data_IF_492979610527
#
_entry.id   IF_492979610527
#
_cell.length_a   1.000
_cell.length_b   1.000
_cell.length_c   1.000
_cell.angle_alpha   90.00
_cell.angle_beta   90.00
_cell.angle_gamma   90.00
#
_symmetry.space_group_name_H-M   'P 1'
#
loop_
_entity.id
_entity.type
_entity.pdbx_description
1 polymer ?
#
# COMPACT_ATOMS: atom_id res chain seq x y z
N UNK A 1 -36.40 11.68 -20.63
CA UNK A 1 -35.24 12.53 -21.53
C UNK A 1 -34.13 13.57 -21.19
N UNK A 2 -33.56 13.37 -20.70
CA UNK A 2 -32.29 14.22 -20.62
C UNK A 2 -31.55 13.88 -19.68
N UNK A 3 -30.09 13.21 -20.35
CA UNK A 3 -29.21 12.58 -19.59
C UNK A 3 -28.15 13.71 -19.23
N UNK A 4 -28.19 12.70 -18.28
CA UNK A 4 -26.87 13.86 -17.40
C UNK A 4 -25.41 13.08 -17.64
N UNK A 5 -25.00 13.76 -18.59
CA UNK A 5 -23.27 13.67 -18.94
C UNK A 5 -22.58 14.03 -17.46
N UNK A 6 -21.87 12.41 -17.30
CA UNK A 6 -20.97 12.60 -16.52
C UNK A 6 -19.58 13.26 -17.23
N UNK A 7 -19.09 14.53 -16.65
CA UNK A 7 -18.15 15.45 -17.37
C UNK A 7 -16.93 14.74 -17.16
N UNK A 8 -16.44 13.47 -17.72
CA UNK A 8 -15.04 13.16 -17.58
C UNK A 8 -13.80 14.22 -17.71
N UNK A 9 -13.72 14.88 -17.26
CA UNK A 9 -12.49 16.04 -16.76
C UNK A 9 -11.09 15.57 -17.48
N UNK A 10 -10.99 15.27 -18.18
CA UNK A 10 -9.29 14.91 -18.76
C UNK A 10 -8.11 16.04 -18.39
N UNK A 11 -7.94 15.43 -17.37
CA UNK A 11 -6.86 16.18 -16.50
C UNK A 11 -5.83 16.24 -17.57
N UNK A 12 -4.95 17.65 -18.22
CA UNK A 12 -4.10 17.61 -19.24
C UNK A 12 -2.86 17.78 -18.52
N UNK A 13 -2.00 17.74 -19.10
CA UNK A 13 -0.16 17.37 -18.92
C UNK A 13 0.63 18.78 -18.27
N UNK A 14 -0.46 19.64 -19.01
CA UNK A 14 -0.07 21.40 -18.50
C UNK A 14 0.09 21.20 -16.67
N UNK A 15 -1.13 20.77 -16.32
CA UNK A 15 -1.52 20.68 -14.48
C UNK A 15 0.06 19.87 -13.61
N UNK A 16 1.29 19.03 -13.83
CA UNK A 16 1.82 18.85 -13.23
C UNK A 16 3.57 19.64 -13.14
N UNK A 17 3.24 21.10 -13.51
CA UNK A 17 3.78 22.18 -13.51
C UNK A 17 2.92 23.27 -12.05
N UNK A 18 2.30 22.90 -11.33
CA UNK A 18 1.36 23.24 -10.45
C UNK A 18 2.24 23.28 -9.68
N UNK A 19 2.68 24.65 -8.70
CA UNK A 19 3.59 24.44 -7.70
C UNK A 19 2.99 23.38 -6.59
N UNK A 20 2.31 23.42 -6.13
CA UNK A 20 1.45 22.29 -5.14
C UNK A 20 1.97 20.29 -5.49
N UNK A 21 2.07 20.22 -6.98
CA UNK A 21 2.36 19.23 -7.26
C UNK A 21 3.86 18.78 -6.76
N UNK A 22 4.54 19.67 -7.20
CA UNK A 22 6.09 20.40 -7.31
C UNK A 22 6.70 19.85 -5.49
N UNK A 23 5.78 20.49 -4.99
CA UNK A 23 6.19 20.40 -2.96
C UNK A 23 5.67 19.36 -3.00
N UNK A 24 4.48 18.41 -3.24
CA UNK A 24 4.29 16.92 -3.17
C UNK A 24 5.67 16.29 -3.69
N UNK A 25 6.14 16.47 -4.36
CA UNK A 25 7.10 15.20 -5.03
C UNK A 25 8.65 15.62 -3.79
N UNK A 26 8.59 17.07 -3.86
CA UNK A 26 9.83 17.40 -2.84
C UNK A 26 9.40 16.56 -1.79
N UNK A 27 8.57 17.01 -0.75
CA UNK A 27 8.31 16.38 0.91
C UNK A 27 8.53 14.83 0.14
N UNK A 28 7.43 14.16 -0.92
CA UNK A 28 8.06 12.61 -1.32
C UNK A 28 9.69 12.30 -1.51
N UNK A 29 10.27 13.20 -1.66
CA UNK A 29 11.83 12.68 -2.47
C UNK A 29 12.14 13.00 -1.05
N UNK A 30 12.28 13.76 -0.27
CA UNK A 30 12.84 13.96 1.35
C UNK A 30 12.59 13.32 2.32
N UNK A 31 11.49 12.67 1.82
CA UNK A 31 11.27 11.24 3.08
C UNK A 31 11.73 9.99 3.32
N UNK A 32 12.35 10.00 1.80
CA UNK A 32 12.99 8.31 1.47
C UNK A 32 14.32 7.99 2.31
N UNK A 33 14.23 7.13 2.71
CA UNK A 33 15.52 6.78 3.35
C UNK A 33 15.60 5.36 2.64
N UNK A 34 16.58 5.27 1.57
CA UNK A 34 16.63 3.58 0.71
C UNK A 34 17.83 3.03 1.26
N UNK A 35 18.00 1.51 2.08
CA UNK A 35 18.42 0.66 2.37
C UNK A 35 18.72 -0.53 1.99
N UNK A 36 20.04 -0.87 1.52
CA UNK A 36 20.52 -1.83 0.99
C UNK A 36 21.44 -2.90 1.28
N UNK A 37 21.55 -2.46 3.01
CA UNK A 37 22.32 -3.17 3.98
C UNK A 37 21.31 -3.42 5.48
N UNK A 38 21.43 -4.13 5.81
CA UNK A 38 20.97 -4.68 7.92
C UNK A 38 21.75 -4.44 8.65
N UNK A 39 22.95 -4.17 8.05
CA UNK A 39 24.13 -3.95 8.63
C UNK A 39 24.20 -2.70 9.40
N UNK A 40 23.68 -1.47 8.10
CA UNK A 40 23.84 -0.43 7.84
C UNK A 40 23.37 0.55 9.33
N UNK A 41 23.60 1.67 9.37
CA UNK A 41 23.15 2.49 11.01
C UNK A 41 21.77 2.94 10.36
N UNK A 42 21.38 3.21 8.72
CA UNK A 42 20.53 3.35 8.64
C UNK A 42 19.57 2.58 8.57
N UNK A 43 19.63 0.75 8.41
CA UNK A 43 18.63 0.07 8.85
C UNK A 43 18.55 0.10 9.88
N UNK A 44 19.19 0.15 10.93
CA UNK A 44 19.35 0.11 12.97
C UNK A 44 18.24 1.57 13.15
N UNK A 45 18.59 2.49 12.62
CA UNK A 45 18.01 3.42 12.94
C UNK A 45 16.46 3.47 12.31
N UNK A 46 16.29 2.73 11.49
CA UNK A 46 14.76 2.40 10.67
C UNK A 46 14.06 1.81 11.56
N UNK A 47 14.84 0.13 11.99
CA UNK A 47 14.03 -0.52 12.69
C UNK A 47 13.91 0.37 14.55
N UNK A 48 14.59 0.98 14.60
CA UNK A 48 14.39 1.83 16.23
C UNK A 48 12.91 2.67 16.00
N UNK A 49 12.62 3.32 14.74
CA UNK A 49 11.72 4.59 14.43
C UNK A 49 10.69 3.64 14.70
N UNK A 50 10.50 2.84 13.88
CA UNK A 50 9.28 1.33 13.68
C UNK A 50 8.84 1.38 14.91
N UNK A 51 9.95 0.56 15.72
CA UNK A 51 9.73 0.58 17.44
C UNK A 51 8.75 1.38 18.10
N UNK A 52 8.81 2.35 17.79
CA UNK A 52 8.63 3.30 18.56
C UNK A 52 7.22 3.78 17.58
N UNK A 53 6.58 3.69 16.66
CA UNK A 53 5.86 3.97 15.67
C UNK A 53 4.66 3.25 16.59
N UNK A 54 3.28 3.73 17.10
CA UNK A 54 2.04 3.58 16.91
C UNK A 54 1.63 3.00 15.70
N UNK A 55 1.58 3.75 14.34
CA UNK A 55 1.60 3.11 12.95
C UNK A 55 2.42 3.16 11.92
N UNK A 56 2.40 2.06 11.32
CA UNK A 56 3.17 2.34 9.92
C UNK A 56 2.18 1.87 8.57
N UNK A 57 3.05 2.30 7.07
CA UNK A 57 2.31 1.78 6.07
C UNK A 57 3.12 0.73 5.74
N UNK A 58 2.75 -0.15 5.36
CA UNK A 58 3.41 -1.41 4.52
C UNK A 58 3.27 -1.61 3.33
N UNK A 59 3.59 -1.90 2.38
CA UNK A 59 3.77 -2.26 1.08
C UNK A 59 4.72 -3.55 0.61
N UNK A 60 4.52 -4.19 -0.38
CA UNK A 60 5.55 -5.33 -0.95
C UNK A 60 5.87 -4.75 -2.69
N UNK A 61 6.77 -4.82 -3.18
CA UNK A 61 7.31 -4.83 -4.52
C UNK A 61 7.93 -6.49 -4.48
N UNK A 62 7.66 -7.02 -5.74
CA UNK A 62 8.60 -8.13 -6.41
C UNK A 62 8.14 -9.00 -7.39
N UNK A 63 8.75 -10.03 -7.88
CA UNK A 63 8.52 -10.49 -9.02
C UNK A 63 7.33 -11.80 -8.83
N UNK A 64 6.58 -11.42 -9.59
CA UNK A 64 5.00 -12.11 -9.44
C UNK A 64 5.15 -12.52 -7.96
N UNK A 65 4.84 -11.47 -7.17
CA UNK A 65 4.67 -11.42 -5.86
C UNK A 65 3.54 -12.56 -5.03
N UNK A 66 4.08 -13.32 -4.42
CA UNK A 66 3.00 -14.17 -4.02
C UNK A 66 3.94 -15.29 -3.03
N UNK A 67 3.23 -16.41 -2.99
CA UNK A 67 4.40 -17.36 -1.95
C UNK A 67 5.61 -18.22 -2.96
N UNK A 68 4.94 -18.21 -4.68
CA UNK A 68 5.99 -18.70 -5.18
C UNK A 68 6.81 -17.73 -5.71
N UNK A 69 6.36 -16.51 -5.84
CA UNK A 69 7.61 -15.21 -6.67
C UNK A 69 8.49 -15.26 -5.64
N UNK A 70 9.04 -13.65 -5.58
CA UNK A 70 10.44 -13.52 -4.75
C UNK A 70 9.53 -11.38 -4.12
N UNK A 71 9.94 -11.26 -3.00
CA UNK A 71 9.76 -10.08 -2.40
C UNK A 71 11.17 -9.86 -2.96
N UNK A 72 10.88 -7.89 -3.36
CA UNK A 72 12.21 -7.77 -3.83
C UNK A 72 12.56 -6.35 -2.26
N UNK A 73 11.66 -5.63 -2.90
CA UNK A 73 11.73 -4.55 -1.99
C UNK A 73 10.53 -4.44 -0.74
N UNK A 74 11.08 -3.65 0.32
CA UNK A 74 9.44 -3.43 0.91
C UNK A 74 9.42 -1.89 1.50
N UNK A 75 8.21 -1.67 1.23
CA UNK A 75 7.78 -0.08 1.38
C UNK A 75 7.23 -0.19 2.80
N UNK A 76 7.94 0.89 3.65
CA UNK A 76 7.68 0.94 5.53
C UNK A 76 7.53 2.46 5.73
N UNK A 77 6.00 2.85 5.77
CA UNK A 77 6.08 4.55 5.73
C UNK A 77 5.87 4.92 7.74
N UNK A 78 6.27 6.01 7.91
CA UNK A 78 5.92 6.45 9.43
C UNK A 78 5.59 8.02 9.08
N UNK A 79 5.11 9.14 9.67
CA UNK A 79 4.71 9.93 8.96
C UNK A 79 5.38 10.91 8.29
N UNK A 80 6.53 11.03 8.53
CA UNK A 80 7.84 12.09 8.16
C UNK A 80 9.11 11.33 7.40
N UNK A 81 8.67 9.89 7.32
CA UNK A 81 9.89 8.90 6.57
C UNK A 81 9.09 8.12 5.87
N UNK A 82 9.79 7.52 4.66
CA UNK A 82 9.79 6.32 3.78
C UNK A 82 10.91 5.47 3.71
N UNK A 83 10.64 3.72 4.27
CA UNK A 83 11.98 3.21 4.25
C UNK A 83 11.42 2.45 3.27
N UNK A 84 12.63 2.68 2.03
CA UNK A 84 12.71 1.53 1.07
C UNK A 84 13.54 0.63 1.42
N UNK A 85 13.63 -0.57 1.81
CA UNK A 85 14.39 -2.15 2.03
C UNK A 85 14.82 -2.74 1.09
N UNK A 86 15.69 -2.54 0.66
CA UNK A 86 16.04 -3.54 -0.83
C UNK A 86 16.05 -4.48 -0.22
N UNK A 87 15.38 -5.93 -0.18
CA UNK A 87 15.35 -6.85 0.01
C UNK A 87 16.49 -7.73 -0.61
N UNK A 88 16.44 -7.51 -1.72
CA UNK A 88 17.71 -8.58 -2.35
C UNK A 88 19.20 -8.28 -1.90
N UNK A 89 19.48 -6.69 -1.67
CA UNK A 89 20.87 -6.45 -1.40
C UNK A 89 20.76 -6.30 0.19
N UNK A 90 19.49 -5.94 0.69
CA UNK A 90 20.31 -5.92 2.56
C UNK A 90 20.40 -6.72 3.05
N UNK A 91 20.05 -8.04 2.82
CA UNK A 91 20.40 -9.36 3.28
C UNK A 91 19.13 -10.43 3.33
N UNK A 92 18.63 -10.14 1.98
CA UNK A 92 17.20 -10.91 2.30
C UNK A 92 16.89 -11.34 3.34
N UNK A 93 16.65 -12.91 3.87
CA UNK A 93 15.46 -13.69 5.13
C UNK A 93 16.31 -12.68 6.78
N UNK A 94 17.40 -12.57 6.56
CA UNK A 94 18.16 -11.90 7.68
C UNK A 94 18.00 -10.20 8.07
N UNK A 95 17.51 -9.80 7.43
CA UNK A 95 16.40 -8.52 7.47
C UNK A 95 15.33 -8.47 8.65
N UNK A 96 14.70 -9.97 8.23
CA UNK A 96 13.43 -10.40 8.65
C UNK A 96 13.95 -10.79 10.72
N UNK A 97 14.51 -11.87 10.51
CA UNK A 97 15.45 -12.48 11.79
C UNK A 97 15.87 -12.02 12.77
N UNK A 98 17.59 -11.71 12.04
CA UNK A 98 18.54 -10.71 12.62
C UNK A 98 18.48 -9.55 13.03
N UNK A 99 17.73 -8.63 11.67
CA UNK A 99 17.57 -7.23 11.57
C UNK A 99 16.36 -6.86 12.50
N UNK A 100 15.03 -7.71 12.96
CA UNK A 100 14.42 -7.47 13.37
C UNK A 100 13.11 -6.87 13.09
N UNK A 101 12.73 -6.90 11.80
CA UNK A 101 11.39 -6.81 11.19
C UNK A 101 10.65 -7.42 10.93
N UNK A 102 10.88 -8.69 11.77
CA UNK A 102 9.81 -9.75 11.80
C UNK A 102 8.94 -9.68 13.06
N UNK A 103 9.46 -8.88 14.42
CA UNK A 103 8.69 -8.06 15.38
C UNK A 103 7.74 -7.10 14.98
N UNK A 104 8.23 -6.37 14.41
CA UNK A 104 7.71 -5.24 13.88
C UNK A 104 6.40 -5.40 13.01
N UNK A 105 6.86 -6.31 12.07
CA UNK A 105 5.64 -6.20 11.48
C UNK A 105 4.68 -7.79 11.94
N UNK A 106 5.01 -8.44 13.04
CA UNK A 106 4.15 -9.33 13.64
C UNK A 106 3.47 -8.61 15.06
N UNK A 107 3.86 -7.58 15.52
CA UNK A 107 3.58 -6.68 16.70
C UNK A 107 2.12 -6.59 16.47
N UNK A 108 1.20 -6.84 17.64
CA UNK A 108 0.07 -6.37 17.94
C UNK A 108 0.15 -5.04 18.11
N UNK A 109 0.77 -4.18 18.81
CA UNK A 109 0.89 -2.83 19.32
C UNK A 109 0.77 -2.01 18.18
N UNK A 110 1.78 -2.43 17.41
CA UNK A 110 2.00 -1.60 15.90
C UNK A 110 0.92 -1.46 14.91
N UNK A 111 -0.05 -0.41 14.24
CA UNK A 111 -0.93 -0.78 13.54
C UNK A 111 -0.17 -0.70 12.21
N UNK A 112 -0.11 -2.35 11.61
CA UNK A 112 -0.03 -1.64 9.94
C UNK A 112 -1.10 -1.48 8.94
N UNK A 113 -0.87 -0.30 7.81
CA UNK A 113 -2.13 0.37 7.05
C UNK A 113 -1.37 -0.73 5.70
N UNK A 114 -1.92 -1.24 5.32
CA UNK A 114 -2.28 -2.04 3.69
C UNK A 114 -3.30 -1.67 2.96
N UNK A 115 -3.13 -2.09 1.53
CA UNK A 115 -4.29 -1.50 0.60
C UNK A 115 -4.17 -3.04 -0.30
N UNK A 116 -5.20 -3.82 0.08
CA UNK A 116 -5.30 -5.09 -0.23
C UNK A 116 -4.52 -6.09 0.16
N UNK A 117 -4.28 -6.84 1.32
CA UNK A 117 -2.93 -7.18 1.66
C UNK A 117 -2.81 -8.74 1.37
N UNK A 118 -3.17 -8.75 0.64
CA UNK A 118 -3.40 -10.56 0.44
C UNK A 118 -2.63 -11.17 0.22
N UNK A 119 -1.81 -10.48 -1.58
CA UNK A 119 -0.31 -10.88 -1.74
C UNK A 119 0.84 -10.41 -0.91
N UNK A 120 0.85 -9.65 -0.38
CA UNK A 120 1.70 -9.03 0.69
C UNK A 120 2.17 -10.83 1.29
N UNK A 121 0.74 -10.41 2.29
CA UNK A 121 1.00 -11.52 3.62
C UNK A 121 0.77 -12.98 3.19
N UNK A 122 0.60 -13.25 1.89
CA UNK A 122 0.78 -14.69 1.57
C UNK A 122 2.26 -14.65 0.92
N UNK A 123 3.10 -13.83 0.46
CA UNK A 123 4.51 -13.83 -0.21
C UNK A 123 5.75 -13.92 1.45
N UNK A 124 4.66 -12.81 2.26
CA UNK A 124 5.23 -13.11 3.64
C UNK A 124 6.03 -14.28 3.74
N UNK A 125 4.64 -14.60 4.51
CA UNK A 125 4.36 -15.74 5.27
C UNK A 125 5.32 -16.97 4.70
N UNK A 126 5.02 -17.20 3.71
CA UNK A 126 5.46 -18.47 2.70
C UNK A 126 7.22 -18.23 2.38
N UNK A 127 7.82 -17.11 2.02
CA UNK A 127 8.77 -17.10 1.89
C UNK A 127 9.72 -16.52 2.89
N UNK A 128 9.23 -15.86 4.23
CA UNK A 128 9.89 -15.55 5.38
C UNK A 128 9.36 -15.76 6.51
N UNK A 129 8.52 -16.71 6.70
CA UNK A 129 8.08 -16.91 7.72
C UNK A 129 7.53 -15.88 8.93
N UNK A 130 6.89 -14.80 7.68
CA UNK A 130 6.65 -14.20 8.43
C UNK A 130 5.17 -13.65 8.30
N UNK A 131 4.24 -13.30 9.60
CA UNK A 131 2.74 -13.36 9.74
C UNK A 131 1.97 -12.07 10.11
N UNK A 132 1.68 -11.11 9.11
CA UNK A 132 1.13 -9.70 9.11
C UNK A 132 0.47 -10.04 10.49
N UNK A 133 0.40 -8.95 11.92
CA UNK A 133 -0.18 -8.66 12.80
C UNK A 133 -0.99 -7.38 12.60
N UNK A 134 -2.28 -7.09 13.21
CA UNK A 134 -2.50 -5.50 13.56
C UNK A 134 -3.26 -4.82 12.15
N UNK A 135 -3.83 -5.68 11.35
CA UNK A 135 -3.47 -4.63 10.01
C UNK A 135 -5.02 -4.05 9.52
N UNK A 136 -4.89 -3.02 9.19
CA UNK A 136 -6.04 -2.23 8.54
C UNK A 136 -5.97 -2.10 7.23
N UNK A 137 -6.87 -2.98 6.53
CA UNK A 137 -6.94 -3.29 5.77
C UNK A 137 -7.37 -1.60 4.67
N UNK A 138 -7.11 -0.83 4.33
CA UNK A 138 -7.76 0.81 3.72
C UNK A 138 -8.29 0.65 2.55
N UNK A 139 -8.83 -0.25 1.59
CA UNK A 139 -9.55 -1.01 1.08
C UNK A 139 -10.65 -1.42 1.39
N UNK A 140 -10.87 -2.17 2.06
CA UNK A 140 -11.71 -2.90 3.43
C UNK A 140 -12.62 -1.72 4.07
N UNK A 141 -11.62 -0.53 4.63
CA UNK A 141 -11.98 0.69 5.41
C UNK A 141 -13.16 1.74 4.34
N UNK A 142 -12.37 1.98 3.08
CA UNK A 142 -13.32 2.52 2.22
C UNK A 142 -14.66 2.46 2.02
N UNK A 143 -14.33 0.54 1.37
CA UNK A 143 -15.83 0.39 1.30
C UNK A 143 -16.85 -0.13 2.72
N UNK A 144 -16.27 -0.32 3.91
CA UNK A 144 -16.70 0.11 4.93
C UNK A 144 -17.69 1.63 5.03
N UNK A 145 -17.12 2.65 4.92
CA UNK A 145 -17.73 4.15 5.10
C UNK A 145 -18.56 4.29 3.86
N UNK A 146 -18.24 3.65 3.01
CA UNK A 146 -19.22 4.19 1.68
C UNK A 146 -20.37 3.11 1.95
N UNK A 147 -20.74 2.05 2.61
CA UNK A 147 -21.42 1.29 3.12
C UNK A 147 -22.46 1.65 4.29
N UNK A 148 -21.81 2.21 5.15
CA UNK A 148 -21.72 3.41 6.44
C UNK A 148 -22.99 3.90 5.98
N UNK A 149 -22.30 5.20 4.93
CA UNK A 149 -23.42 5.95 4.40
C UNK A 149 -23.86 5.36 3.44
N UNK A 150 -24.58 4.25 3.52
CA UNK A 150 -25.95 3.58 2.57
C UNK A 150 -25.29 3.60 1.17
N UNK A 151 -24.42 3.29 0.48
CA UNK A 151 -24.10 2.97 -1.03
C UNK A 151 -24.26 1.47 -0.92
N UNK A 152 -24.64 0.85 -2.12
CA UNK A 152 -24.31 -0.40 -2.17
C UNK A 152 -22.94 -0.68 -2.77
N UNK A 153 -22.04 -1.54 -2.40
CA UNK A 153 -20.67 -1.81 -2.58
C UNK A 153 -20.38 -3.09 -2.85
N UNK A 154 -20.54 -3.91 -4.23
CA UNK A 154 -20.51 -4.85 -4.98
C UNK A 154 -18.62 -5.37 -5.02
N UNK A 155 -18.39 -4.45 -5.64
CA UNK A 155 -16.52 -4.89 -5.67
C UNK A 155 -15.79 -3.91 -5.30
N UNK A 156 -14.51 -4.66 -5.14
CA UNK A 156 -13.38 -4.53 -4.25
C UNK A 156 -12.88 -3.02 -5.38
N UNK A 157 -12.81 -1.62 -4.89
CA UNK A 157 -12.05 -0.92 -5.60
C UNK A 157 -10.97 -0.90 -5.69
N UNK A 158 -9.97 -0.23 -7.09
CA UNK A 158 -8.82 -0.42 -7.35
C UNK A 158 -8.28 0.80 -5.88
N UNK A 159 -6.92 0.59 -5.69
CA UNK A 159 -6.61 1.56 -4.99
C UNK A 159 -6.33 3.11 -5.89
N UNK A 160 -6.03 3.08 -7.10
CA UNK A 160 -6.58 4.65 -7.76
C UNK A 160 -8.18 5.03 -7.69
N UNK A 161 -8.86 3.77 -7.72
CA UNK A 161 -10.26 4.60 -7.45
C UNK A 161 -10.36 5.19 -6.04
N UNK A 162 -9.91 4.94 -5.21
CA UNK A 162 -9.84 4.98 -3.88
C UNK A 162 -9.26 6.63 -3.45
N UNK A 163 -7.77 6.77 -4.29
CA UNK A 163 -7.19 7.79 -4.22
C UNK A 163 -8.29 8.52 -4.93
N UNK A 164 -8.55 8.94 -5.95
CA UNK A 164 -9.64 9.52 -6.22
C UNK A 164 -10.69 10.26 -6.24
N UNK A 165 -11.06 9.33 -4.94
CA UNK A 165 -12.16 9.38 -4.30
C UNK A 165 -11.81 10.32 -3.04
N UNK A 166 -10.61 10.32 -2.27
CA UNK A 166 -10.40 10.56 -0.76
C UNK A 166 -9.23 11.76 -0.64
N UNK A 167 -8.11 11.48 -1.78
CA UNK A 167 -7.09 12.36 -1.75
C UNK A 167 -7.53 14.15 -2.43
N UNK A 168 -6.63 14.78 -2.58
CA UNK A 168 -6.32 16.05 -3.30
C UNK A 168 -6.20 16.11 -4.91
N UNK A 169 -6.73 16.90 -5.79
CA UNK A 169 -5.94 17.02 -7.07
C UNK A 169 -5.08 16.86 -7.01
N UNK A 170 -4.26 18.17 -6.51
CA UNK A 170 -2.83 17.19 -6.98
C UNK A 170 -1.64 16.21 -6.54
N UNK A 171 -2.47 15.52 -5.46
CA UNK A 171 -2.13 14.19 -4.76
C UNK A 171 -2.11 13.37 -6.09
N UNK A 172 -3.52 13.54 -6.64
CA UNK A 172 -3.75 12.48 -7.28
C UNK A 172 -3.24 12.86 -8.87
N UNK A 173 -2.71 13.62 -9.42
CA UNK A 173 -2.13 14.18 -10.59
C UNK A 173 -0.58 13.45 -10.47
N UNK A 174 0.10 13.53 -9.06
CA UNK A 174 1.35 13.00 -8.54
C UNK A 174 1.31 11.48 -8.79
N UNK A 175 0.29 11.06 -8.34
CA UNK A 175 0.21 9.43 -8.24
C UNK A 175 -0.06 9.26 -9.76
N UNK A 176 -0.85 9.60 -10.58
CA UNK A 176 -1.30 9.13 -11.80
C UNK A 176 0.22 9.14 -12.85
N UNK A 177 1.00 10.38 -12.86
CA UNK A 177 1.73 10.54 -13.56
C UNK A 177 3.02 9.36 -13.47
N UNK A 178 2.96 9.39 -11.97
CA UNK A 178 4.39 8.08 -11.70
C UNK A 178 4.11 7.05 -11.53
N UNK A 179 2.71 6.83 -11.84
CA UNK A 179 2.15 5.05 -12.07
C UNK A 179 2.60 5.47 -13.64
N UNK A 180 2.04 6.21 -14.28
CA UNK A 180 2.32 6.17 -16.07
C UNK A 180 3.94 5.93 -16.30
N UNK A 181 5.33 6.74 -15.36
CA UNK A 181 6.25 6.55 -15.88
C UNK A 181 6.75 5.01 -15.55
N UNK A 182 6.05 4.33 -14.29
CA UNK A 182 6.54 3.29 -14.23
C UNK A 182 6.39 1.92 -15.32
N UNK A 183 4.94 2.30 -15.39
CA UNK A 183 3.47 1.60 -16.43
C UNK A 183 4.77 1.33 -17.90
N UNK A 184 5.23 2.77 -18.11
CA UNK A 184 6.13 3.11 -19.40
C UNK A 184 7.35 1.88 -19.60
N UNK A 185 8.07 2.04 -18.04
CA UNK A 185 9.39 1.13 -17.73
C UNK A 185 8.64 -0.18 -17.59
N UNK A 186 7.99 -0.67 -17.25
CA UNK A 186 7.48 -2.29 -17.38
C UNK A 186 7.14 -2.82 -19.35
N UNK A 187 6.60 -1.83 -19.86
CA UNK A 187 6.40 -2.41 -21.45
C UNK A 187 7.68 -1.94 -21.89
N UNK A 188 9.15 -1.73 -21.73
CA UNK A 188 10.49 -1.32 -22.36
C UNK A 188 11.18 -2.22 -22.29
N UNK A 189 10.48 -3.24 -21.09
CA UNK A 189 11.65 -4.47 -20.69
C UNK A 189 11.57 -5.64 -21.25
N UNK A 190 12.30 -6.09 -21.92
CA UNK A 190 12.16 -7.51 -22.29
C UNK A 190 12.83 -8.69 -22.22
N UNK A 191 13.61 -8.47 -20.76
CA UNK A 191 13.69 -9.69 -20.64
C UNK A 191 13.84 -9.94 -19.15
N UNK A 192 12.60 -9.74 -18.03
CA UNK A 192 12.38 -9.29 -16.88
C UNK A 192 11.87 -8.29 -16.38
N UNK A 193 11.66 -8.76 -15.06
CA UNK A 193 10.90 -7.94 -14.22
C UNK A 193 11.35 -6.71 -13.49
N UNK A 194 10.75 -5.39 -13.54
CA UNK A 194 11.37 -4.28 -13.39
C UNK A 194 12.18 -3.72 -11.49
N UNK A 195 11.25 -4.67 -11.48
CA UNK A 195 11.41 -5.13 -9.36
C UNK A 195 12.61 -5.89 -9.09
N UNK A 196 13.16 -6.67 -10.50
CA UNK A 196 14.52 -7.07 -9.77
C UNK A 196 15.53 -6.73 -10.39
N UNK A 197 15.57 -5.51 -11.06
CA UNK A 197 16.52 -5.03 -12.06
C UNK A 197 17.63 -4.13 -10.62
N UNK A 198 18.94 -3.94 -10.45
CA UNK A 198 19.67 -3.27 -9.47
C UNK A 198 20.47 -2.30 -10.11
N UNK A 199 20.98 -1.35 -10.35
CA UNK A 199 20.26 -0.43 -9.01
C UNK A 199 19.01 0.19 -9.82
N UNK A 200 18.00 -0.26 -8.99
CA UNK A 200 16.34 0.73 -9.06
C UNK A 200 16.66 2.35 -9.90
N UNK A 201 16.20 2.63 -10.75
CA UNK A 201 15.68 4.13 -11.18
C UNK A 201 15.24 4.96 -10.32
N UNK A 202 15.28 6.19 -10.39
CA UNK A 202 15.16 6.76 -9.74
C UNK A 202 13.45 6.91 -9.12
N UNK A 203 12.76 6.67 -10.68
CA UNK A 203 11.03 6.77 -10.84
C UNK A 203 10.51 5.32 -10.19
N UNK A 204 11.50 4.17 -10.44
CA UNK A 204 10.81 3.44 -9.58
C UNK A 204 10.92 2.97 -8.00
N UNK A 205 11.87 3.86 -7.40
CA UNK A 205 12.06 4.35 -6.17
C UNK A 205 10.75 5.51 -5.77
N UNK A 206 10.74 6.60 -6.66
CA UNK A 206 9.40 7.20 -6.24
C UNK A 206 8.77 6.42 -6.37
N UNK A 207 8.18 5.72 -7.09
CA UNK A 207 7.11 4.66 -7.27
C UNK A 207 6.59 3.97 -5.92
N UNK A 208 7.74 3.14 -5.74
CA UNK A 208 7.49 2.33 -4.30
C UNK A 208 7.36 3.63 -3.28
N UNK A 209 8.33 4.21 -3.11
CA UNK A 209 7.68 5.37 -1.44
C UNK A 209 6.40 5.88 -2.22
N UNK A 210 5.84 5.81 -3.12
CA UNK A 210 4.77 6.57 -3.09
C UNK A 210 3.62 5.89 -2.95
N UNK A 211 3.64 4.44 -3.17
CA UNK A 211 2.19 3.74 -2.34
C UNK A 211 2.43 3.43 -1.24
N UNK A 212 3.75 3.45 -0.34
CA UNK A 212 3.66 3.62 1.26
C UNK A 212 3.10 5.52 1.57
N UNK A 213 3.65 5.91 0.71
CA UNK A 213 3.18 7.30 1.41
C UNK A 213 1.29 7.69 0.92
N UNK A 214 0.54 7.06 -0.50
CA UNK A 214 -0.96 7.09 -0.16
C UNK A 214 -1.12 6.54 0.86
N UNK A 215 -0.69 5.24 1.89
CA UNK A 215 -1.28 4.63 2.41
C UNK A 215 -1.62 5.61 3.60
N UNK A 216 -0.38 6.37 4.04
CA UNK A 216 -0.29 7.17 5.26
C UNK A 216 -1.32 8.37 4.90
N UNK A 217 -1.71 8.49 3.72
CA UNK A 217 -2.55 10.27 3.25
C UNK A 217 -4.00 9.49 3.33
N UNK A 218 -4.39 7.98 2.92
CA UNK A 218 -5.73 7.63 2.83
C UNK A 218 -5.68 7.58 4.41
N UNK A 219 -4.79 6.93 5.31
CA UNK A 219 -4.78 6.69 6.31
C UNK A 219 -5.83 8.53 6.85
N UNK A 220 -4.74 9.37 6.89
CA UNK A 220 -5.44 10.63 7.56
C UNK A 220 -6.79 11.17 6.74
N UNK A 221 -6.78 10.67 5.31
CA UNK A 221 -8.18 11.38 5.05
C UNK A 221 -9.33 10.60 5.36
N UNK A 222 -8.87 9.16 5.90
CA UNK A 222 -10.29 8.32 6.08
C UNK A 222 -10.42 8.08 7.56
N UNK A 223 -9.13 8.69 8.22
CA UNK A 223 -9.10 8.19 10.39
C UNK A 223 -8.62 9.60 10.49
N UNK A 224 -8.61 10.88 10.46
CA UNK A 224 -7.96 12.17 10.98
C UNK A 224 -7.75 11.57 12.20
N UNK A 225 -6.20 12.48 13.16
CA UNK A 225 -6.28 11.89 14.02
C UNK A 225 -6.40 10.42 15.37
N UNK A 226 -6.49 9.33 13.78
CA UNK A 226 -5.68 7.80 14.45
C UNK A 226 -7.47 7.53 14.73
N UNK A 227 -8.62 8.10 14.34
CA UNK A 227 -9.82 7.72 14.80
C UNK A 227 -10.88 8.02 13.65
N UNK A 228 -11.83 6.99 12.38
CA UNK A 228 -12.65 7.67 11.97
C UNK A 228 -13.64 8.60 12.35
N UNK A 229 -13.58 9.56 12.09
CA UNK A 229 -14.65 10.56 12.66
C UNK A 229 -15.87 10.52 11.97
N UNK A 230 -17.11 10.05 13.20
CA UNK A 230 -18.55 9.90 12.35
C UNK A 230 -18.93 11.10 11.93
N UNK A 231 -18.40 12.72 12.17
CA UNK A 231 -19.27 14.02 11.37
C UNK A 231 -18.67 13.92 10.14
N UNK A 232 -17.36 13.35 9.80
CA UNK A 232 -16.92 13.05 8.15
C UNK A 232 -17.99 12.26 7.66
N UNK A 233 -18.28 11.03 8.35
CA UNK A 233 -18.63 9.79 7.43
C UNK A 233 -19.77 9.13 7.95
N UNK A 234 -20.75 10.27 7.89
CA UNK A 234 -22.40 9.46 8.45
C UNK A 234 -22.50 7.67 8.22
N UNK A 235 -22.95 7.71 9.49
CA UNK A 235 -23.18 6.42 9.53
C UNK A 235 -21.81 5.56 9.90
N UNK A 236 -20.97 5.95 9.48
CA UNK A 236 -19.78 5.31 10.49
C UNK A 236 -19.61 5.23 11.71
N UNK A 237 -19.43 4.04 12.84
CA UNK A 237 -19.20 4.09 14.07
C UNK A 237 -18.07 2.91 14.16
N UNK A 238 -17.70 2.87 15.58
CA UNK A 238 -16.92 1.99 15.96
C UNK A 238 -17.30 0.59 15.74
N UNK A 239 -18.37 -0.13 15.86
CA UNK A 239 -18.70 -1.30 15.04
C UNK A 239 -18.13 -1.27 13.86
N UNK A 240 -18.49 -0.36 12.98
CA UNK A 240 -17.53 -0.64 11.92
C UNK A 240 -15.81 -1.03 11.40
N UNK A 241 -15.43 0.00 12.34
CA UNK A 241 -13.61 -0.74 12.70
C UNK A 241 -13.37 -1.73 13.03
N UNK A 242 -14.40 -1.97 14.22
CA UNK A 242 -14.37 -3.69 14.59
C UNK A 242 -14.28 -4.64 12.97
N UNK A 243 -15.43 -4.09 12.70
CA UNK A 243 -15.69 -5.18 11.65
C UNK A 243 -14.50 -4.96 10.26
N UNK A 244 -14.14 -3.54 10.39
CA UNK A 244 -13.00 -3.62 9.36
C UNK A 244 -11.27 -4.38 9.45
N UNK A 245 -11.11 -4.34 11.11
CA UNK A 245 -10.16 -5.08 11.34
C UNK A 245 -10.07 -6.38 11.27
N UNK A 246 -11.59 -6.65 11.67
CA UNK A 246 -11.69 -8.65 11.55
C UNK A 246 -11.64 -8.69 10.39
N UNK A 247 -12.46 -8.57 9.44
CA UNK A 247 -11.71 -7.83 7.50
C UNK A 247 -10.47 -8.03 7.40
N UNK A 248 -9.80 -7.59 8.09
CA UNK A 248 -8.55 -7.19 7.86
C UNK A 248 -7.65 -8.89 7.94
N UNK A 249 -7.98 -9.12 9.55
CA UNK A 249 -7.19 -10.71 9.74
C UNK A 249 -7.93 -11.27 9.24
N UNK A 250 -9.23 -11.74 8.60
CA UNK A 250 -9.37 -12.99 8.12
C UNK A 250 -9.21 -13.16 6.76
N UNK A 251 -8.65 -11.65 5.77
CA UNK A 251 -7.72 -12.11 5.17
C UNK A 251 -6.50 -12.22 4.54
N UNK A 252 -5.45 -12.01 6.25
CA UNK A 252 -4.64 -12.73 6.14
C UNK A 252 -4.63 -14.19 6.47
N UNK A 253 -5.13 -14.83 7.85
CA UNK A 253 -5.35 -15.77 8.36
C UNK A 253 -5.88 -17.03 7.04
N UNK A 254 -6.68 -16.29 5.88
CA UNK A 254 -7.17 -17.27 5.03
C UNK A 254 -5.88 -17.21 3.76
N UNK A 255 -5.59 -16.56 3.32
CA UNK A 255 -4.50 -16.52 2.45
C UNK A 255 -2.82 -16.92 3.28
N UNK A 256 -2.67 -17.11 4.87
CA UNK A 256 -1.89 -18.39 4.97
C UNK A 256 -2.34 -19.91 4.74
N UNK A 257 -3.41 -20.29 4.76
CA UNK A 257 -2.76 -21.70 4.62
C UNK A 257 -4.33 -21.96 3.37
N UNK A 258 -4.37 -20.90 2.32
CA UNK A 258 -5.19 -21.06 1.21
C UNK A 258 -4.67 -20.42 0.19
N UNK A 259 -3.98 -20.50 -1.02
CA UNK A 259 -3.83 -20.19 -2.21
C UNK A 259 -4.71 -19.17 -2.74
N UNK A 260 -4.04 -17.66 -3.18
CA UNK A 260 -4.76 -16.91 -3.75
C UNK A 260 -5.04 -17.10 -5.29
N UNK A 261 -6.55 -17.38 -5.25
CA UNK A 261 -6.94 -17.70 -6.28
C UNK A 261 -6.69 -17.05 -7.61
N UNK A 262 -6.00 -17.15 -8.26
CA UNK A 262 -5.61 -16.75 -10.23
C UNK A 262 -5.77 -17.43 -11.20
N UNK A 263 -6.88 -16.81 -11.70
CA UNK A 263 -7.00 -17.32 -12.82
C UNK A 263 -5.75 -17.48 -13.70
N UNK A 264 -6.02 -18.79 -14.57
CA UNK A 264 -4.99 -19.02 -16.09
C UNK A 264 -4.55 -17.36 -16.88
N UNK A 265 -3.30 -16.36 -16.94
CA UNK A 265 -3.43 -15.85 -17.79
C UNK A 265 -3.23 -14.38 -16.84
N UNK A 266 -3.49 -14.54 -15.51
CA UNK A 266 -3.56 -13.50 -14.34
C UNK A 266 -4.71 -12.64 -14.16
N UNK A 267 -5.28 -13.11 -14.61
CA UNK A 267 -6.69 -13.06 -14.14
C UNK A 267 -7.21 -12.82 -12.97
N UNK A 268 -7.81 -11.82 -12.31
CA UNK A 268 -8.48 -12.12 -10.69
C UNK A 268 -9.58 -12.77 -10.85
N UNK A 269 -9.78 -14.03 -10.33
CA UNK A 269 -11.14 -14.60 -10.21
C UNK A 269 -12.50 -13.71 -9.18
N UNK A 270 -13.33 -13.94 -9.47
CA UNK A 270 -14.37 -13.46 -8.59
C UNK A 270 -14.27 -12.86 -7.31
N UNK A 271 -13.68 -14.12 -6.52
CA UNK A 271 -13.61 -14.12 -5.31
C UNK A 271 -12.65 -13.11 -5.26
N UNK A 272 -11.67 -12.75 -5.92
CA UNK A 272 -10.74 -11.47 -5.63
C UNK A 272 -11.11 -10.26 -5.73
N UNK A 273 -12.54 -9.95 -6.55
CA UNK A 273 -13.10 -8.70 -6.64
C UNK A 273 -13.89 -8.36 -6.31
N UNK A 274 -14.75 -9.60 -5.65
CA UNK A 274 -15.93 -8.92 -4.32
C UNK A 274 -15.49 -8.71 -3.55
N UNK A 275 -16.60 -7.67 -2.96
CA UNK A 275 -16.49 -7.12 -1.59
C UNK A 275 -17.33 -8.33 -0.43
N UNK A 276 -16.02 -8.31 0.47
CA UNK A 276 -16.64 -8.96 1.70
C UNK A 276 -18.21 -8.50 2.49
N UNK A 277 -19.05 -9.45 2.91
CA UNK A 277 -20.10 -8.95 3.97
C UNK A 277 -19.11 -8.50 4.84
N UNK A 278 -19.46 -7.48 5.51
CA UNK A 278 -19.10 -7.05 6.97
C UNK A 278 -19.80 -7.42 8.29
#
# INVERSE_FOLDING_TARGET
KKGNGEQNATVSAASLNDKECREILEELDAQVVFIDSHTSEAFKQCVNELKQSKVIAYDCEGVRLSRTGKITLLQIAIPEKIFLIDVMTAGGKEIFVEGGLKEIIQSEEILKLAYDVRMDSDALFHQHDVLLKNVLDLQLLDIAIRRAAGTLVEYLPSLSKTVNRRLTNAEILVCEDLKKRVKNMYTCIEDGDLWARRPLTDDARRYAALDAWILMKLNHAMRPNGTTASHLFPGFDESWNERVLDASRKRIDEYKDKEVPIEQGGKRTSEMTHAPTF
#
